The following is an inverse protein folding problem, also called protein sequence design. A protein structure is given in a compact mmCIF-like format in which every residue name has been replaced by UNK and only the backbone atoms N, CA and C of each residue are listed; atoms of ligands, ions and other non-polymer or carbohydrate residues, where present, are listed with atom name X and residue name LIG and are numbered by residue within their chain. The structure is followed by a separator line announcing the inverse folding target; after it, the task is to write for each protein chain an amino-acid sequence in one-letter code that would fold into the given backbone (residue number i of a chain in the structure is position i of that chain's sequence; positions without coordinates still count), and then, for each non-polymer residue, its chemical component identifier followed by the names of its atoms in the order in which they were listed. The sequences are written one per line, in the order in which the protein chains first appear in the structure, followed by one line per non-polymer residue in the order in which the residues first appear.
data_IF_758568796716
#
_entry.id   IF_758568796716
#
_cell.length_a   1.000
_cell.length_b   1.000
_cell.length_c   1.000
_cell.angle_alpha   90.00
_cell.angle_beta   90.00
_cell.angle_gamma   90.00
#
_symmetry.space_group_name_H-M   'P 1'
#
loop_
_entity.id
_entity.type
_entity.pdbx_description
1 polymer ?
#
# COMPACT_ATOMS: atom_id res chain seq x y z
N UNK A 1 -14.76 -0.10 18.14
CA UNK A 1 -13.29 -0.25 17.54
C UNK A 1 -13.17 -0.98 16.68
N UNK A 2 -12.46 0.34 15.67
CA UNK A 2 -12.90 0.80 14.27
C UNK A 2 -11.59 0.76 13.80
N UNK A 3 -11.07 -0.31 12.42
CA UNK A 3 -10.09 0.02 12.03
C UNK A 3 -9.69 1.32 10.76
N UNK A 4 -9.00 2.37 11.06
CA UNK A 4 -8.63 3.38 10.64
C UNK A 4 -7.76 3.00 8.79
N UNK A 5 -8.85 3.44 7.81
CA UNK A 5 -8.43 3.31 6.61
C UNK A 5 -7.68 4.36 6.30
N UNK A 6 -6.55 3.44 5.26
CA UNK A 6 -5.24 4.37 4.79
C UNK A 6 -5.05 4.27 3.56
N UNK A 7 -5.46 5.55 2.50
CA UNK A 7 -5.56 5.77 1.43
C UNK A 7 -5.18 7.01 1.01
N UNK A 8 -3.69 6.48 0.77
CA UNK A 8 -3.18 7.96 0.45
C UNK A 8 -3.27 8.48 -1.23
N UNK A 9 -3.12 10.08 -0.67
CA UNK A 9 -3.20 10.69 -2.27
C UNK A 9 -2.95 10.37 -3.79
N UNK A 10 -1.53 9.70 -3.72
CA UNK A 10 -0.97 9.59 -4.87
C UNK A 10 -1.62 8.05 -5.09
N UNK A 11 -2.48 7.36 -4.41
CA UNK A 11 -2.73 6.18 -5.18
C UNK A 11 -4.20 6.07 -5.67
N UNK A 12 -4.43 7.22 -6.23
CA UNK A 12 -5.72 7.84 -6.20
C UNK A 12 -6.86 7.16 -5.65
N UNK A 13 -8.35 7.47 -5.95
CA UNK A 13 -9.54 7.05 -5.12
C UNK A 13 -9.75 5.87 -5.25
N UNK A 14 -9.80 5.22 -4.21
CA UNK A 14 -10.10 3.56 -4.35
C UNK A 14 -11.45 2.89 -4.22
N UNK A 15 -11.71 1.96 -5.60
CA UNK A 15 -12.90 1.52 -6.09
C UNK A 15 -13.33 0.08 -5.57
N UNK A 16 -13.80 0.01 -4.13
CA UNK A 16 -14.32 -0.62 -3.97
C UNK A 16 -13.46 -1.61 -2.79
N UNK A 17 -12.43 -0.93 -2.56
CA UNK A 17 -11.05 -1.61 -1.37
C UNK A 17 -10.50 -0.26 -1.04
N UNK A 18 -10.02 -0.69 0.44
CA UNK A 18 -9.15 0.34 0.85
C UNK A 18 -7.92 0.09 0.95
N UNK A 19 -6.44 0.68 0.18
CA UNK A 19 -4.99 0.79 0.70
C UNK A 19 -4.28 0.15 1.85
N UNK A 20 -5.32 0.60 2.40
CA UNK A 20 -4.60 -0.02 3.92
C UNK A 20 -5.77 0.40 5.31
N UNK A 21 -5.46 -1.27 6.49
CA UNK A 21 -6.69 -1.04 7.60
C UNK A 21 -5.65 -1.28 8.44
N UNK A 22 -5.63 -0.16 9.24
CA UNK A 22 -5.14 -0.04 10.90
C UNK A 22 -5.72 -0.37 11.94
N UNK A 23 -5.66 -0.77 12.97
CA UNK A 23 -6.18 -1.45 13.93
C UNK A 23 -5.76 -0.80 14.81
N UNK A 24 -6.97 -0.75 15.86
CA UNK A 24 -6.67 0.40 16.98
C UNK A 24 -4.89 0.18 17.73
N UNK A 25 -4.98 1.29 18.73
CA UNK A 25 -4.20 0.96 19.70
C UNK A 25 -3.63 -0.10 20.54
N UNK A 26 -2.92 -0.55 20.65
CA UNK A 26 -2.90 -1.75 21.52
C UNK A 26 -2.26 -3.30 20.99
N UNK A 27 -1.87 -3.16 19.74
CA UNK A 27 -1.34 -4.20 18.82
C UNK A 27 -2.06 -3.54 17.63
N UNK A 28 -0.88 -2.60 16.96
CA UNK A 28 -1.15 -2.04 16.08
C UNK A 28 -0.59 -2.78 14.64
N UNK A 29 -1.41 -3.37 13.69
CA UNK A 29 -1.16 -3.89 12.82
C UNK A 29 -1.63 -3.18 11.55
N UNK A 30 -0.49 -3.16 10.52
CA UNK A 30 -1.42 -2.58 9.54
C UNK A 30 -2.00 -3.85 8.18
N UNK A 31 -2.94 -3.81 7.45
CA UNK A 31 -3.29 -5.03 6.79
C UNK A 31 -2.87 -4.10 5.24
N UNK A 32 -2.07 -4.25 4.20
CA UNK A 32 -1.66 -3.32 3.11
C UNK A 32 -2.07 -4.29 2.10
N UNK A 33 -2.95 -3.80 1.32
CA UNK A 33 -3.90 -4.19 -0.33
C UNK A 33 -2.50 -4.47 -0.82
N UNK A 34 -2.60 -5.45 -2.21
CA UNK A 34 -1.67 -5.61 -3.18
C UNK A 34 -1.12 -4.33 -3.67
N UNK A 35 -0.35 -4.40 -3.61
CA UNK A 35 0.17 -3.15 -4.85
C UNK A 35 0.78 -3.60 -6.17
N UNK A 36 0.65 -3.19 -6.84
CA UNK A 36 0.95 -3.13 -8.48
C UNK A 36 1.74 -2.16 -9.02
N UNK A 37 2.36 -2.36 -10.68
CA UNK A 37 2.39 -1.15 -10.92
C UNK A 37 1.81 -0.66 -12.20
N UNK A 38 0.54 -0.53 -12.10
CA UNK A 38 -0.49 0.18 -12.80
C UNK A 38 -0.45 1.87 -12.23
N UNK A 39 -0.77 2.42 -13.15
CA UNK A 39 -0.80 4.09 -13.04
C UNK A 39 -2.58 4.14 -12.19
N UNK A 40 -2.84 5.49 -12.61
CA UNK A 40 -4.19 6.13 -11.58
C UNK A 40 -5.27 5.68 -12.56
N UNK A 41 -5.07 5.04 -14.40
CA UNK A 41 -5.91 4.38 -15.08
C UNK A 41 -6.34 2.94 -14.91
N UNK A 42 -5.33 2.38 -14.24
CA UNK A 42 -5.32 0.66 -13.44
C UNK A 42 -4.33 0.05 -15.09
N UNK A 43 -3.92 0.92 -16.12
CA UNK A 43 -2.80 0.42 -17.00
C UNK A 43 -1.42 -0.25 -16.33
N UNK A 44 -1.05 -1.04 -16.68
CA UNK A 44 0.91 -1.32 -16.54
C UNK A 44 1.83 -0.89 -17.93
N UNK A 45 2.41 0.16 -17.78
CA UNK A 45 2.87 0.97 -18.89
C UNK A 45 4.32 0.61 -19.45
N UNK A 46 5.09 -0.25 -18.63
CA UNK A 46 6.15 -0.90 -18.57
C UNK A 46 6.30 -1.99 -18.66
N UNK A 47 7.26 -2.60 -19.35
CA UNK A 47 7.51 -4.03 -19.96
C UNK A 47 8.79 -4.82 -18.84
N UNK A 48 9.62 -4.22 -18.32
CA UNK A 48 10.83 -4.84 -17.39
C UNK A 48 10.40 -4.75 -15.71
N UNK A 49 10.16 -6.07 -15.19
CA UNK A 49 9.90 -6.32 -14.01
C UNK A 49 10.78 -5.53 -13.26
N UNK A 50 11.69 -5.27 -12.97
CA UNK A 50 12.28 -4.87 -11.81
C UNK A 50 11.87 -3.43 -11.72
N UNK A 51 11.31 -2.81 -13.20
CA UNK A 51 10.49 -1.32 -12.81
C UNK A 51 9.31 -1.48 -12.21
N UNK A 52 8.53 -2.52 -12.25
CA UNK A 52 7.62 -2.52 -12.32
C UNK A 52 7.37 -2.81 -11.05
N UNK A 53 8.42 -4.37 -10.05
CA UNK A 53 8.77 -4.14 -8.98
C UNK A 53 8.75 -3.07 -8.17
N UNK A 54 9.85 -1.93 -8.85
CA UNK A 54 10.47 -0.97 -7.49
C UNK A 54 8.90 -0.12 -7.62
N UNK A 55 8.02 -0.21 -8.54
CA UNK A 55 6.28 1.15 -8.30
C UNK A 55 6.11 -0.12 -7.31
N UNK A 56 5.72 -0.65 -7.26
CA UNK A 56 4.84 -1.61 -6.68
C UNK A 56 5.59 -1.43 -4.79
N UNK A 57 6.74 -1.89 -4.94
CA UNK A 57 7.58 -1.56 -3.41
C UNK A 57 6.86 -0.27 -3.08
N UNK A 58 7.31 0.90 -4.08
CA UNK A 58 6.95 2.18 -3.60
C UNK A 58 5.50 2.61 -3.03
N UNK A 59 4.66 2.03 -3.96
CA UNK A 59 3.42 2.19 -3.58
C UNK A 59 3.01 1.57 -1.98
N UNK A 60 3.68 0.08 -2.02
CA UNK A 60 3.84 -0.16 -0.70
C UNK A 60 4.26 0.24 0.86
N UNK A 61 5.19 1.27 0.16
CA UNK A 61 5.60 2.04 1.61
C UNK A 61 4.65 3.01 1.19
N UNK A 62 4.11 4.05 0.81
CA UNK A 62 2.99 5.12 0.62
C UNK A 62 1.82 5.04 1.89
N UNK A 63 1.43 3.22 1.56
CA UNK A 63 0.38 3.03 2.57
C UNK A 63 1.20 2.32 4.01
N UNK A 64 2.24 2.42 4.02
CA UNK A 64 3.07 2.40 5.43
C UNK A 64 2.98 3.73 5.75
N UNK A 65 3.69 4.29 5.15
CA UNK A 65 3.70 5.88 5.56
C UNK A 65 2.49 6.13 5.95
N UNK A 66 1.61 6.41 5.00
CA UNK A 66 0.46 7.16 5.70
C UNK A 66 -0.29 6.36 7.07
N UNK A 67 0.39 5.03 7.16
CA UNK A 67 0.00 4.93 8.95
C UNK A 67 0.98 5.21 9.67
N UNK A 68 2.01 6.01 9.50
CA UNK A 68 3.44 6.45 10.40
C UNK A 68 4.36 6.00 10.70
N UNK A 69 4.06 4.46 9.50
CA UNK A 69 5.59 3.13 9.76
C UNK A 69 6.39 3.86 8.94
N UNK A 70 7.42 2.99 8.87
CA UNK A 70 8.29 2.80 8.12
C UNK A 70 8.85 1.35 7.57
N UNK A 71 9.80 1.29 6.33
CA UNK A 71 10.00 0.03 5.79
C UNK A 71 10.36 -1.12 6.60
N UNK A 72 11.09 -0.41 7.67
CA UNK A 72 12.04 -1.27 8.92
C UNK A 72 10.11 -1.56 9.84
N UNK A 73 9.09 -1.12 9.39
CA UNK A 73 7.68 -1.37 10.13
C UNK A 73 7.68 -2.66 9.63
N UNK A 74 8.12 -3.61 8.51
CA UNK A 74 7.56 -4.58 7.45
C UNK A 74 7.69 -5.53 8.63
N UNK A 75 7.07 -6.30 9.16
CA UNK A 75 6.91 -7.87 9.66
C UNK A 75 7.33 -9.27 8.69
N UNK A 76 6.11 -9.20 7.77
CA UNK A 76 5.79 -9.75 6.63
C UNK A 76 5.64 -9.17 5.03
N UNK A 77 5.90 -9.98 3.85
CA UNK A 77 5.49 -9.13 2.69
C UNK A 77 4.96 -10.98 1.94
N UNK A 78 4.13 -11.13 1.10
CA UNK A 78 3.70 -12.19 -0.03
C UNK A 78 4.16 -10.96 -1.18
N UNK A 79 5.14 -11.73 -1.98
CA UNK A 79 5.24 -11.43 -3.48
C UNK A 79 4.50 -12.20 -4.36
#
# INVERSE_FOLDING_TARGET
MTFRRIDPDELGVPRGWTNGMLSPAGGRVLFVAGQDAANADGEVVMDDFVEQFEVALRKTLSVVRGAGGAPESIGRMTI
#
